data_IF_515198172620
#
_entry.id   IF_515198172620
#
_cell.length_a   1.000
_cell.length_b   1.000
_cell.length_c   1.000
_cell.angle_alpha   90.00
_cell.angle_beta   90.00
_cell.angle_gamma   90.00
#
_symmetry.space_group_name_H-M   'P 1'
#
loop_
_entity.id
_entity.type
_entity.pdbx_description
1 polymer ?
#
# COMPACT_ATOMS: atom_id res chain seq x y z
N UNK A 1 2.96 4.45 23.03
CA UNK A 1 3.91 3.68 23.21
C UNK A 1 4.94 5.04 22.86
N UNK A 2 6.29 4.69 23.61
CA UNK A 2 7.27 5.79 23.48
C UNK A 2 7.69 5.89 21.95
N UNK A 3 7.93 4.64 21.36
CA UNK A 3 8.00 4.74 19.77
C UNK A 3 6.54 5.52 19.06
N UNK A 4 5.38 5.78 19.52
CA UNK A 4 4.96 6.56 18.57
C UNK A 4 5.03 8.27 18.80
N UNK A 5 5.26 7.88 19.86
CA UNK A 5 5.67 9.90 20.37
C UNK A 5 6.83 10.12 19.60
N UNK A 6 7.72 9.45 19.62
CA UNK A 6 9.13 10.09 18.72
C UNK A 6 8.84 10.02 16.91
N UNK A 7 7.82 8.72 16.90
CA UNK A 7 7.45 9.05 14.99
C UNK A 7 6.20 10.76 15.08
N UNK A 8 5.69 10.85 16.16
CA UNK A 8 4.24 11.50 16.08
C UNK A 8 5.16 12.95 16.08
N UNK A 9 6.01 13.23 16.74
CA UNK A 9 7.42 14.77 16.68
C UNK A 9 8.16 14.36 15.74
N UNK A 10 8.58 13.55 15.17
CA UNK A 10 9.12 13.03 13.68
C UNK A 10 8.06 14.05 12.62
N UNK A 11 6.77 13.41 12.42
CA UNK A 11 5.98 13.91 11.61
C UNK A 11 5.57 15.43 11.96
N UNK A 12 5.35 15.97 13.20
CA UNK A 12 5.32 17.02 13.04
C UNK A 12 6.18 18.38 12.82
N UNK A 13 7.64 17.68 12.91
CA UNK A 13 8.83 18.49 12.31
C UNK A 13 8.59 18.80 11.14
N UNK A 14 8.25 17.43 10.39
CA UNK A 14 8.37 17.26 8.72
C UNK A 14 7.13 18.37 8.34
N UNK A 15 6.13 18.35 8.95
CA UNK A 15 4.76 19.29 8.20
C UNK A 15 4.97 20.70 8.65
N UNK A 16 5.71 20.53 9.57
CA UNK A 16 5.40 22.42 10.06
C UNK A 16 6.54 22.86 9.13
N UNK A 17 7.31 22.04 8.18
CA UNK A 17 8.11 22.88 6.65
C UNK A 17 7.03 22.80 5.53
N UNK A 18 5.90 22.27 5.83
CA UNK A 18 4.37 22.60 4.80
C UNK A 18 3.86 24.00 5.09
N UNK A 19 2.54 23.93 3.84
CA UNK A 19 1.67 24.86 4.56
C UNK A 19 0.36 23.77 4.99
N UNK A 20 1.17 22.80 4.85
CA UNK A 20 -0.19 21.80 4.70
C UNK A 20 -1.33 21.57 6.13
N UNK A 21 -2.29 21.84 6.36
CA UNK A 21 -3.25 21.35 7.56
C UNK A 21 -3.50 19.81 7.43
N UNK A 22 -3.06 19.18 8.46
CA UNK A 22 -3.44 17.79 8.54
C UNK A 22 -4.44 17.35 10.40
N UNK A 23 -4.68 15.78 9.98
CA UNK A 23 -5.24 15.22 10.81
C UNK A 23 -4.76 14.39 11.29
N UNK A 24 -4.13 14.14 12.92
CA UNK A 24 -3.45 12.33 13.09
C UNK A 24 -4.89 11.40 12.83
N UNK A 25 -4.45 10.43 12.16
CA UNK A 25 -5.52 9.44 12.52
C UNK A 25 -4.44 8.42 13.41
N UNK A 26 -5.03 7.45 14.61
CA UNK A 26 -4.63 6.26 14.82
C UNK A 26 -4.44 5.08 14.25
N UNK A 27 -2.78 4.94 14.06
CA UNK A 27 -2.47 3.86 13.76
C UNK A 27 -2.98 2.20 14.65
N UNK A 28 -3.50 1.60 13.84
CA UNK A 28 -3.33 -0.15 14.62
C UNK A 28 -2.08 -0.79 15.14
N UNK A 29 -2.08 -1.21 16.03
CA UNK A 29 -0.86 -2.20 16.47
C UNK A 29 -1.12 -3.34 16.01
N UNK A 30 -0.83 -3.96 15.07
CA UNK A 30 -1.24 -5.44 15.00
C UNK A 30 -0.65 -6.57 15.74
N UNK A 31 -0.11 -6.45 16.62
CA UNK A 31 -0.17 -7.16 17.94
C UNK A 31 -0.48 -7.95 18.69
N UNK A 32 -1.96 -6.51 18.78
CA UNK A 32 -2.87 -6.50 19.83
C UNK A 32 -4.26 -6.79 19.25
N UNK A 33 -4.22 -6.59 17.87
CA UNK A 33 -5.13 -6.64 16.80
C UNK A 33 -5.99 -8.45 17.73
N UNK A 34 -7.69 -8.18 17.53
CA UNK A 34 -8.74 -9.38 17.42
C UNK A 34 -8.64 -9.11 16.05
N UNK A 35 -7.46 -10.76 15.19
CA UNK A 35 -8.09 -10.51 14.37
C UNK A 35 -8.79 -11.81 13.44
N UNK A 36 -9.23 -12.33 14.44
CA UNK A 36 -10.83 -13.03 14.59
C UNK A 36 -12.16 -12.34 14.30
N UNK A 37 -11.93 -11.33 14.56
CA UNK A 37 -13.03 -10.31 14.33
C UNK A 37 -13.07 -9.34 13.12
N UNK A 38 -11.80 -8.82 13.08
CA UNK A 38 -11.40 -8.33 11.26
C UNK A 38 -11.79 -9.62 10.07
N UNK A 39 -11.34 -10.95 10.64
CA UNK A 39 -11.86 -11.76 9.80
C UNK A 39 -13.28 -11.71 9.27
N UNK A 40 -13.68 -11.85 10.71
CA UNK A 40 -15.52 -12.14 10.89
C UNK A 40 -15.95 -10.87 9.68
N UNK A 41 -15.38 -9.84 10.26
CA UNK A 41 -16.20 -8.45 9.76
C UNK A 41 -15.79 -8.39 7.77
N UNK A 42 -15.07 -9.28 7.78
CA UNK A 42 -14.57 -9.07 6.43
C UNK A 42 -13.11 -8.25 5.67
N UNK A 43 -12.52 -7.23 6.69
CA UNK A 43 -11.82 -5.85 5.94
C UNK A 43 -10.47 -7.64 6.76
N UNK A 44 -10.13 -8.56 7.01
CA UNK A 44 -8.80 -9.34 7.24
C UNK A 44 -9.26 -10.44 6.57
N UNK A 45 -8.37 -10.98 5.48
CA UNK A 45 -8.27 -12.48 5.14
C UNK A 45 -7.61 -13.20 6.15
N UNK A 46 -8.21 -14.98 6.24
CA UNK A 46 -7.54 -15.97 6.79
C UNK A 46 -5.76 -16.07 6.26
N UNK A 47 -6.02 -16.05 4.75
CA UNK A 47 -4.46 -15.92 4.21
C UNK A 47 -3.72 -15.07 4.76
N UNK A 48 -3.90 -13.58 4.52
CA UNK A 48 -3.34 -12.59 5.23
C UNK A 48 -3.19 -12.87 6.54
N UNK A 49 -3.37 -13.05 7.57
CA UNK A 49 -3.55 -13.94 9.04
C UNK A 49 -2.04 -14.52 8.95
N UNK A 50 -2.17 -15.78 8.10
CA UNK A 50 -1.52 -17.08 8.12
C UNK A 50 0.34 -16.26 7.51
N UNK A 51 -0.21 -15.01 6.41
CA UNK A 51 0.73 -14.92 5.46
C UNK A 51 2.03 -13.73 6.45
N UNK A 52 1.29 -12.99 6.50
CA UNK A 52 1.67 -11.33 7.07
C UNK A 52 2.36 -11.63 8.54
N UNK A 53 2.83 -10.64 8.74
CA UNK A 53 3.55 -10.45 10.31
C UNK A 53 2.27 -9.20 10.64
N UNK A 54 2.41 -9.57 12.09
CA UNK A 54 1.35 -8.74 12.84
C UNK A 54 1.84 -6.98 12.65
N UNK A 55 3.15 -6.63 12.20
CA UNK A 55 3.00 -5.32 11.61
C UNK A 55 2.49 -4.73 10.24
N UNK A 56 2.67 -6.00 9.63
CA UNK A 56 1.67 -5.77 8.06
C UNK A 56 0.48 -5.43 8.09
N UNK A 57 0.20 -6.34 9.44
CA UNK A 57 -1.89 -6.60 9.33
C UNK A 57 -1.96 -5.21 9.82
N UNK A 58 -1.65 -4.32 11.07
CA UNK A 58 -1.47 -3.78 11.80
C UNK A 58 -1.65 -2.04 10.53
N UNK A 59 -0.35 -2.21 9.69
CA UNK A 59 -0.01 -1.23 8.40
C UNK A 59 -1.92 -1.20 7.64
N UNK A 60 -2.00 -2.48 6.69
CA UNK A 60 -3.20 -2.47 5.99
C UNK A 60 -3.85 -2.45 6.64
N UNK A 61 -4.71 -2.73 7.98
CA UNK A 61 -5.96 -2.42 8.60
C UNK A 61 -5.59 -1.10 9.16
N UNK A 62 -4.73 -0.12 9.57
CA UNK A 62 -4.72 0.82 9.49
C UNK A 62 -5.47 1.47 8.27
N UNK A 63 -5.13 1.69 7.02
CA UNK A 63 -5.30 2.34 5.83
C UNK A 63 -6.64 1.69 5.88
N UNK A 64 -7.22 0.48 6.03
CA UNK A 64 -8.67 0.21 5.61
C UNK A 64 -9.52 0.59 6.33
N UNK A 65 -9.33 1.39 7.97
CA UNK A 65 -10.10 1.78 8.71
C UNK A 65 -9.84 3.58 8.68
N UNK A 66 -8.77 3.85 7.98
CA UNK A 66 -8.25 5.42 7.29
C UNK A 66 -9.50 5.45 6.41
N UNK A 67 -9.80 5.16 5.49
CA UNK A 67 -10.81 4.94 4.46
C UNK A 67 -12.15 4.67 5.27
N UNK A 68 -12.48 3.73 5.69
CA UNK A 68 -13.77 4.17 6.38
C UNK A 68 -14.20 5.32 7.28
N UNK A 69 -13.24 5.53 7.83
CA UNK A 69 -13.01 7.23 8.97
C UNK A 69 -13.38 8.33 7.85
N UNK A 70 -12.45 8.34 6.41
CA UNK A 70 -12.89 9.42 5.84
C UNK A 70 -14.08 9.36 5.04
N UNK A 71 -14.39 8.21 4.35
CA UNK A 71 -16.03 7.88 4.08
C UNK A 71 -17.06 8.30 5.33
N UNK A 72 -16.95 8.32 6.19
CA UNK A 72 -17.93 8.75 7.48
C UNK A 72 -18.02 10.07 7.74
N UNK A 73 -16.69 11.04 7.25
CA UNK A 73 -16.68 12.36 7.71
C UNK A 73 -16.96 13.36 6.48
N UNK A 74 -18.26 12.52 6.09
CA UNK A 74 -18.84 13.14 4.44
C UNK A 74 -19.68 14.19 5.04
N UNK A 75 -20.12 15.25 5.93
CA UNK A 75 -20.59 15.80 5.99
C UNK A 75 -20.13 17.53 5.63
N UNK A 76 -18.90 17.35 5.13
CA UNK A 76 -18.38 18.38 4.08
C UNK A 76 -17.69 17.40 2.85
N UNK A 77 -18.34 16.83 2.02
CA UNK A 77 -17.30 16.52 0.99
C UNK A 77 -16.33 17.09 0.52
N UNK A 78 -15.10 16.05 0.78
CA UNK A 78 -13.78 16.80 0.31
C UNK A 78 -13.48 15.47 -1.10
N UNK A 79 -13.00 16.14 -2.47
CA UNK A 79 -12.70 15.33 -3.24
C UNK A 79 -11.19 14.53 -3.34
N UNK A 80 -10.28 14.94 -2.70
CA UNK A 80 -9.40 14.40 -2.48
C UNK A 80 -8.72 14.14 -1.14
N UNK A 81 -8.46 12.96 -0.70
CA UNK A 81 -7.19 13.24 0.56
C UNK A 81 -6.10 12.79 0.69
N UNK A 82 -4.94 13.63 0.94
CA UNK A 82 -3.55 13.24 0.85
C UNK A 82 -3.45 12.33 2.36
N UNK A 83 -2.28 11.14 2.23
CA UNK A 83 -2.34 10.65 3.11
C UNK A 83 -0.79 10.01 3.47
N UNK A 84 -0.46 10.43 4.35
CA UNK A 84 1.15 10.07 4.81
C UNK A 84 1.46 9.25 5.85
N UNK A 85 2.19 8.25 6.08
CA UNK A 85 2.63 7.18 7.37
C UNK A 85 3.58 8.12 7.94
N UNK A 86 3.66 7.78 9.39
CA UNK A 86 4.64 8.31 10.20
C UNK A 86 5.94 8.14 10.17
N UNK A 87 6.66 7.94 8.93
CA UNK A 87 8.27 8.18 8.32
C UNK A 87 8.59 8.54 7.53
N UNK A 88 7.57 9.41 7.01
CA UNK A 88 7.62 10.32 5.63
C UNK A 88 8.80 11.17 6.00
N UNK A 89 9.16 11.92 5.22
CA UNK A 89 9.84 12.90 5.17
C UNK A 89 9.67 13.95 4.25
N UNK A 90 9.57 15.37 3.88
CA UNK A 90 9.33 16.40 3.33
C UNK A 90 10.75 16.63 2.75
N UNK A 91 10.95 16.50 1.08
CA UNK A 91 11.93 16.59 0.43
C UNK A 91 12.35 18.04 0.18
N UNK A 92 10.92 18.27 -0.10
CA UNK A 92 11.59 20.36 -0.44
C UNK A 92 11.06 21.43 0.52
N UNK A 93 11.96 21.35 1.27
CA UNK A 93 11.07 22.58 2.87
C UNK A 93 11.65 23.90 1.86
N UNK A 94 10.11 24.10 2.58
CA UNK A 94 10.02 25.93 2.25
C UNK A 94 9.01 25.85 0.56
N UNK A 95 8.90 24.40 0.12
CA UNK A 95 7.74 24.03 -0.95
C UNK A 95 6.09 25.16 -0.87
N UNK A 96 5.37 25.10 -1.79
CA UNK A 96 4.11 25.39 -1.18
C UNK A 96 3.30 24.01 -1.38
N UNK A 97 3.27 23.35 -0.84
CA UNK A 97 3.22 21.78 -1.15
C UNK A 97 1.25 22.02 -1.38
N UNK A 98 0.66 22.86 -0.54
CA UNK A 98 -1.09 22.68 -1.10
C UNK A 98 -0.74 23.05 -2.76
N UNK A 99 -0.05 24.04 -2.83
CA UNK A 99 0.05 24.70 -4.80
C UNK A 99 0.13 23.10 -5.53
N UNK A 100 1.49 22.33 -5.27
CA UNK A 100 1.78 21.39 -5.73
C UNK A 100 1.20 20.14 -5.87
N UNK A 101 0.06 19.91 -4.83
CA UNK A 101 -0.17 18.45 -4.48
C UNK A 101 -1.75 19.28 -6.01
N UNK A 102 -2.33 20.37 -5.45
CA UNK A 102 -3.33 20.92 -6.78
C UNK A 102 -2.86 20.68 -7.76
N UNK A 103 -1.46 21.68 -8.18
CA UNK A 103 -1.14 21.26 -9.64
C UNK A 103 -0.88 19.60 -10.53
N UNK A 104 -0.44 18.82 -9.76
CA UNK A 104 -0.49 17.41 -9.66
C UNK A 104 -1.95 16.94 -9.82
N UNK A 105 -3.30 17.14 -8.95
CA UNK A 105 -3.94 16.60 -9.11
C UNK A 105 -4.99 17.27 -10.58
N UNK A 106 -4.97 18.31 -10.64
CA UNK A 106 -5.29 18.78 -11.50
C UNK A 106 -4.65 18.58 -13.26
N UNK A 107 -3.51 18.02 -13.20
CA UNK A 107 -2.86 17.41 -14.32
C UNK A 107 -3.27 16.22 -14.67
N UNK A 108 -3.54 15.53 -13.54
CA UNK A 108 -3.86 13.88 -13.52
C UNK A 108 -5.31 13.80 -13.87
N UNK A 109 -5.93 14.78 -13.86
CA UNK A 109 -7.58 14.34 -14.07
C UNK A 109 -7.89 15.14 -15.27
N UNK A 110 -6.70 15.46 -16.08
CA UNK A 110 -6.66 15.42 -17.65
C UNK A 110 -5.96 14.16 -18.08
N UNK A 111 -4.74 14.05 -17.68
CA UNK A 111 -3.86 12.88 -18.64
C UNK A 111 -4.40 11.51 -18.01
N UNK A 112 -4.85 11.48 -16.70
CA UNK A 112 -5.51 10.11 -16.76
C UNK A 112 -6.20 10.38 -16.10
N UNK A 113 -8.12 10.55 -16.93
CA UNK A 113 -9.10 11.07 -16.00
C UNK A 113 -9.84 9.55 -15.05
N UNK A 114 -9.22 8.62 -14.71
CA UNK A 114 -9.52 7.54 -13.98
C UNK A 114 -9.08 6.63 -12.62
N UNK A 115 -7.57 7.94 -12.46
CA UNK A 115 -6.41 7.76 -11.18
C UNK A 115 -7.92 7.60 -10.05
N UNK A 116 -7.31 6.90 -9.41
CA UNK A 116 -7.79 6.73 -8.11
C UNK A 116 -7.00 6.76 -6.79
N UNK A 117 -5.43 6.47 -7.03
CA UNK A 117 -4.27 7.25 -6.01
C UNK A 117 -3.27 7.85 -7.35
N UNK A 118 -2.40 8.18 -6.29
CA UNK A 118 -1.70 8.96 -7.05
C UNK A 118 -0.62 8.85 -6.02
N UNK A 119 0.53 7.77 -6.31
CA UNK A 119 1.74 7.98 -5.10
C UNK A 119 2.64 9.22 -5.00
N UNK A 120 3.17 9.86 -4.52
CA UNK A 120 3.88 11.10 -4.06
C UNK A 120 5.38 10.09 -4.04
N UNK A 121 5.24 9.18 -3.60
CA UNK A 121 6.38 8.56 -2.68
C UNK A 121 6.70 7.13 -3.65
N UNK A 122 8.06 6.71 -4.51
CA UNK A 122 8.37 5.43 -5.00
C UNK A 122 9.76 5.24 -4.18
N UNK A 123 9.77 3.85 -3.95
CA UNK A 123 10.94 3.30 -3.45
C UNK A 123 11.90 2.69 -4.36
N UNK A 124 11.74 3.45 -5.79
CA UNK A 124 12.62 3.24 -6.89
C UNK A 124 12.61 2.31 -7.81
N UNK A 125 11.62 1.37 -7.35
CA UNK A 125 10.19 -0.28 -7.93
C UNK A 125 8.99 0.58 -7.80
N UNK A 126 7.83 1.16 -8.91
CA UNK A 126 6.62 0.76 -8.92
C UNK A 126 5.82 0.33 -8.18
N UNK A 127 6.42 -0.94 -7.36
CA UNK A 127 5.81 -1.58 -6.54
C UNK A 127 5.35 -1.19 -4.72
N UNK A 128 4.52 -0.35 -5.16
CA UNK A 128 4.37 -0.23 -3.44
C UNK A 128 4.96 0.72 -2.72
N UNK A 129 4.78 2.21 -2.46
CA UNK A 129 5.15 2.95 -1.29
C UNK A 129 4.29 2.97 -1.04
N UNK A 130 3.51 3.10 0.21
CA UNK A 130 2.16 4.07 0.77
C UNK A 130 2.43 4.97 1.75
N UNK A 131 3.38 5.02 1.39
CA UNK A 131 4.22 5.77 2.23
C UNK A 131 3.32 7.18 2.37
N UNK A 132 3.68 7.82 0.95
CA UNK A 132 2.81 9.31 0.53
C UNK A 132 1.99 8.93 -0.85
N UNK A 133 0.69 9.42 -0.40
CA UNK A 133 -0.18 9.20 -1.56
C UNK A 133 -1.50 10.08 -1.48
N UNK A 134 -2.14 10.30 -2.59
CA UNK A 134 -3.51 11.05 -2.84
C UNK A 134 -4.32 9.87 -3.10
N UNK A 135 -5.67 10.07 -3.12
CA UNK A 135 -6.40 9.32 -2.87
C UNK A 135 -7.98 9.75 -3.83
N UNK A 136 -8.28 9.81 -4.99
CA UNK A 136 -9.91 10.05 -5.02
C UNK A 136 -10.62 9.84 -4.27
N UNK A 137 -11.55 10.51 -3.59
CA UNK A 137 -12.64 9.83 -2.78
C UNK A 137 -14.22 9.64 -3.77
N UNK A 138 -14.04 9.95 -4.60
CA UNK A 138 -15.12 9.60 -5.73
C UNK A 138 -15.13 7.66 -5.54
N UNK A 139 -14.02 7.17 -4.89
CA UNK A 139 -13.66 5.71 -4.93
C UNK A 139 -13.31 4.97 -3.85
N UNK A 140 -13.70 5.91 -2.75
CA UNK A 140 -13.51 5.84 -1.29
C UNK A 140 -14.38 4.31 -0.84
N UNK A 141 -15.48 3.96 -1.06
CA UNK A 141 -16.65 2.73 -1.04
C UNK A 141 -15.79 1.69 -1.48
N UNK A 142 -14.70 1.73 -2.30
CA UNK A 142 -13.92 0.42 -2.93
C UNK A 142 -13.12 0.48 -1.75
N UNK A 143 -12.12 1.57 -1.40
CA UNK A 143 -11.09 1.50 -0.59
C UNK A 143 -11.38 1.32 0.97
N UNK A 144 -12.15 2.07 1.39
CA UNK A 144 -12.97 1.43 2.77
C UNK A 144 -13.79 0.30 2.79
N UNK A 145 -14.13 -1.01 1.83
CA UNK A 145 -14.30 -2.15 2.01
C UNK A 145 -13.40 -3.14 1.47
N UNK A 146 -12.36 -2.51 1.12
CA UNK A 146 -11.17 -3.33 0.58
C UNK A 146 -10.86 -4.53 1.73
N UNK A 147 -10.69 -5.62 1.53
CA UNK A 147 -9.82 -7.26 2.39
C UNK A 147 -8.84 -6.88 2.04
N UNK A 148 -7.95 -7.24 3.45
CA UNK A 148 -6.41 -7.10 3.32
C UNK A 148 -6.50 -8.93 2.85
N UNK A 149 -5.64 -8.95 1.64
CA UNK A 149 -5.44 -10.25 1.20
C UNK A 149 -4.12 -10.65 1.81
N UNK A 150 -3.08 -9.78 1.30
CA UNK A 150 -1.60 -9.23 1.55
C UNK A 150 -1.34 -7.96 1.40
N UNK A 151 0.37 -7.75 1.48
CA UNK A 151 0.51 -6.29 2.05
C UNK A 151 -0.06 -5.07 0.94
N UNK A 152 -0.46 -4.33 1.67
CA UNK A 152 -1.49 -3.32 1.42
C UNK A 152 -1.34 -2.70 0.36
N UNK A 153 0.32 -2.14 0.08
CA UNK A 153 0.56 -1.78 -1.42
C UNK A 153 0.50 -2.42 -2.80
N UNK A 154 0.98 -3.49 -2.48
CA UNK A 154 1.17 -4.45 -3.47
C UNK A 154 -0.83 -4.70 -3.74
N UNK A 155 -1.09 -5.18 -3.15
CA UNK A 155 -2.81 -5.17 -3.22
C UNK A 155 -3.33 -3.42 -3.83
N UNK A 156 -2.92 -2.23 -3.11
CA UNK A 156 -3.52 -1.34 -4.19
C UNK A 156 -3.13 -1.62 -5.82
N UNK A 157 -1.67 -1.58 -5.73
CA UNK A 157 -1.12 -1.17 -7.09
C UNK A 157 -2.03 -2.82 -8.53
N UNK A 158 -2.42 -3.39 -7.46
CA UNK A 158 -3.43 -4.65 -8.50
C UNK A 158 -4.66 -4.19 -8.67
N UNK A 159 -5.62 -3.68 -7.83
CA UNK A 159 -7.09 -3.62 -7.51
C UNK A 159 -7.06 -2.27 -8.18
N UNK A 160 -6.24 -1.22 -8.18
CA UNK A 160 -6.61 0.61 -8.25
C UNK A 160 -5.94 0.91 -9.18
N UNK A 161 -6.36 1.80 -9.96
CA UNK A 161 -5.57 2.81 -10.76
C UNK A 161 -4.91 3.77 -10.20
N UNK A 162 -3.32 3.46 -10.11
CA UNK A 162 -2.47 4.17 -9.71
C UNK A 162 -1.83 5.05 -10.43
N UNK A 163 -1.79 5.77 -10.22
CA UNK A 163 0.09 6.59 -11.03
C UNK A 163 1.15 6.88 -9.91
N UNK A 164 2.04 7.05 -10.58
CA UNK A 164 3.53 6.78 -9.57
C UNK A 164 3.74 8.01 -9.85
N UNK A 165 4.21 8.68 -9.12
CA UNK A 165 5.36 10.66 -8.93
C UNK A 165 6.51 9.74 -7.77
N UNK A 166 7.62 10.10 -8.15
CA UNK A 166 8.39 10.58 -7.00
C UNK A 166 9.13 11.63 -6.93
N UNK A 167 8.30 12.21 -6.34
CA UNK A 167 7.89 13.50 -5.50
C UNK A 167 7.68 14.52 -4.62
N UNK A 168 7.75 14.98 -4.09
CA UNK A 168 7.40 15.89 -2.73
C UNK A 168 7.96 14.87 -1.66
N UNK A 169 7.63 14.03 -1.37
CA UNK A 169 8.62 12.70 -0.13
C UNK A 169 9.27 12.00 -0.28
N UNK A 170 9.90 11.70 0.97
CA UNK A 170 10.93 10.90 0.99
C UNK A 170 10.44 9.63 2.29
N UNK A 171 11.01 8.44 2.44
CA UNK A 171 10.90 7.60 3.37
C UNK A 171 12.56 7.02 3.47
N UNK A 172 12.44 6.25 5.08
CA UNK A 172 13.45 5.75 5.57
C UNK A 172 13.28 4.44 4.48
N UNK A 173 14.42 4.03 4.47
CA UNK A 173 14.63 2.44 3.46
C UNK A 173 14.36 1.56 4.78
N UNK A 174 12.83 0.24 4.50
CA UNK A 174 12.51 -0.30 5.21
C UNK A 174 12.48 -1.60 4.97
N UNK A 175 12.94 -2.74 5.22
CA UNK A 175 13.29 -3.85 4.49
C UNK A 175 11.94 -4.47 5.50
N UNK A 176 10.65 -5.22 4.26
CA UNK A 176 9.67 -6.15 4.12
C UNK A 176 9.91 -7.40 4.38
N UNK A 177 9.74 -8.19 5.63
CA UNK A 177 9.92 -9.93 5.79
C UNK A 177 8.37 -9.95 5.83
N UNK A 178 8.36 -11.29 4.99
CA UNK A 178 6.95 -11.90 5.12
C UNK A 178 7.31 -13.08 6.63
N UNK A 179 6.55 -13.32 7.49
CA UNK A 179 6.70 -14.78 7.94
C UNK A 179 6.91 -15.76 7.44
N UNK A 180 7.10 -16.11 5.85
CA UNK A 180 6.66 -17.54 5.02
C UNK A 180 7.99 -17.04 4.35
N UNK A 181 9.57 -17.54 4.18
CA UNK A 181 11.05 -17.13 3.30
C UNK A 181 10.40 -17.61 1.93
N UNK A 182 8.99 -18.44 1.59
CA UNK A 182 9.05 -18.68 -0.20
C UNK A 182 8.63 -16.75 -0.36
N UNK A 183 7.76 -16.70 0.48
CA UNK A 183 7.17 -15.22 0.13
C UNK A 183 7.77 -14.10 0.02
N UNK A 184 9.15 -13.74 1.02
CA UNK A 184 10.13 -13.09 0.94
C UNK A 184 10.45 -13.28 -0.57
N UNK A 185 11.07 -14.44 -1.05
CA UNK A 185 11.66 -14.64 -2.46
C UNK A 185 10.64 -14.53 -3.26
N UNK A 186 9.30 -14.83 -3.48
CA UNK A 186 8.10 -14.32 -4.30
C UNK A 186 8.22 -12.65 -4.49
N UNK A 187 8.09 -11.90 -3.34
CA UNK A 187 8.23 -10.66 -3.60
C UNK A 187 9.56 -9.98 -4.01
N UNK A 188 10.70 -10.48 -4.34
CA UNK A 188 11.76 -10.15 -4.76
C UNK A 188 11.84 -10.59 -5.95
N UNK A 189 11.20 -11.51 -6.58
CA UNK A 189 11.17 -11.97 -7.81
C UNK A 189 10.16 -11.25 -8.40
N UNK A 190 9.09 -10.54 -8.03
CA UNK A 190 8.09 -9.83 -8.07
C UNK A 190 9.06 -8.22 -8.87
N UNK A 191 9.67 -8.04 -7.63
CA UNK A 191 10.18 -6.50 -7.66
C UNK A 191 11.61 -6.63 -8.79
N UNK A 192 11.92 -7.37 -9.17
CA UNK A 192 13.01 -8.09 -10.25
C UNK A 192 12.25 -7.80 -11.58
N UNK A 193 10.92 -8.54 -11.18
CA UNK A 193 10.11 -8.45 -13.04
C UNK A 193 9.34 -7.54 -13.27
N UNK A 194 8.91 -6.68 -12.26
CA UNK A 194 8.37 -4.88 -12.26
C UNK A 194 9.46 -4.45 -12.98
N UNK A 195 11.30 -4.64 -12.33
CA UNK A 195 12.16 -3.44 -13.03
C UNK A 195 12.18 -3.59 -14.33
N UNK A 196 12.33 -5.21 -14.48
CA UNK A 196 12.39 -5.33 -16.01
C UNK A 196 11.23 -4.40 -17.17
N UNK A 197 10.06 -5.03 -16.36
CA UNK A 197 8.96 -4.43 -17.22
C UNK A 197 9.08 -2.97 -17.04
N UNK A 198 9.39 -1.97 -16.38
CA UNK A 198 9.63 -0.57 -16.64
C UNK A 198 10.94 -0.60 -17.83
N UNK A 199 11.48 -0.82 -18.23
CA UNK A 199 12.35 -1.13 -19.09
C UNK A 199 12.66 -2.06 -20.38
N UNK A 200 11.95 -2.46 -20.49
CA UNK A 200 11.45 -3.76 -21.29
C UNK A 200 9.61 -3.61 -21.84
N UNK A 201 9.29 -3.04 -22.81
CA UNK A 201 8.34 -3.09 -23.86
C UNK A 201 6.63 -3.34 -22.57
N UNK A 202 5.74 -2.78 -22.76
CA UNK A 202 4.49 -3.23 -22.66
C UNK A 202 3.79 -4.78 -23.48
N UNK A 203 4.27 -5.15 -23.61
CA UNK A 203 4.68 -6.58 -24.26
C UNK A 203 4.81 -7.41 -22.86
N UNK A 204 5.60 -7.16 -21.59
CA UNK A 204 5.46 -7.86 -20.17
C UNK A 204 4.62 -7.34 -19.16
N UNK A 205 3.46 -6.75 -19.60
CA UNK A 205 2.18 -6.92 -19.17
C UNK A 205 1.49 -8.56 -18.90
N UNK A 206 1.90 -9.22 -19.96
CA UNK A 206 1.68 -10.42 -20.27
C UNK A 206 2.65 -11.44 -19.89
N UNK A 207 3.78 -10.68 -19.38
CA UNK A 207 4.42 -11.78 -18.91
C UNK A 207 3.95 -11.79 -16.87
N UNK A 208 3.87 -10.49 -16.19
CA UNK A 208 3.77 -11.15 -15.50
C UNK A 208 2.27 -11.68 -14.77
N UNK A 209 1.45 -11.43 -15.54
CA UNK A 209 0.19 -12.27 -15.47
C UNK A 209 0.90 -14.36 -15.99
N UNK A 210 1.66 -14.26 -16.77
CA UNK A 210 2.57 -15.04 -17.30
C UNK A 210 3.05 -15.97 -15.63
N UNK A 211 3.79 -15.32 -15.04
CA UNK A 211 4.41 -15.37 -13.85
C UNK A 211 3.55 -15.87 -12.92
N UNK A 212 2.55 -15.09 -12.44
CA UNK A 212 1.35 -15.64 -11.71
C UNK A 212 1.21 -17.22 -12.30
N UNK A 213 0.60 -17.49 -13.53
CA UNK A 213 -0.03 -18.88 -13.93
C UNK A 213 1.41 -19.49 -13.30
N UNK A 214 2.72 -19.25 -14.07
CA UNK A 214 3.49 -20.23 -13.91
C UNK A 214 4.05 -20.28 -12.53
N UNK A 215 3.89 -19.85 -11.28
CA UNK A 215 4.31 -20.09 -10.01
C UNK A 215 3.05 -20.78 -9.71
N UNK A 216 1.70 -20.55 -10.13
CA UNK A 216 0.27 -20.97 -9.40
C UNK A 216 0.71 -22.82 -10.52
N UNK A 217 0.60 -23.29 -11.65
CA UNK A 217 1.42 -23.94 -12.43
C UNK A 217 2.49 -24.87 -11.51
N UNK A 218 3.28 -24.43 -11.14
CA UNK A 218 4.88 -24.85 -10.51
C UNK A 218 4.52 -25.33 -8.81
N UNK A 219 3.34 -24.69 -8.09
CA UNK A 219 2.66 -24.87 -6.97
C UNK A 219 1.62 -26.16 -7.02
N UNK A 220 0.83 -25.91 -8.32
CA UNK A 220 0.00 -27.13 -8.33
C UNK A 220 0.99 -28.37 -8.91
N UNK A 221 2.11 -28.27 -8.99
CA UNK A 221 2.67 -29.25 -9.74
C UNK A 221 3.82 -29.79 -8.84
N UNK A 222 3.92 -29.08 -7.82
CA UNK A 222 5.01 -30.03 -6.77
C UNK A 222 3.75 -30.34 -5.55
N UNK A 223 2.30 -29.64 -5.54
CA UNK A 223 1.31 -30.69 -4.89
C UNK A 223 1.23 -31.91 -5.43
N UNK A 224 1.13 -31.60 -6.33
CA UNK A 224 0.77 -32.99 -7.03
C UNK A 224 1.85 -34.35 -7.25
N UNK A 225 3.05 -34.07 -6.93
CA UNK A 225 4.49 -34.46 -6.68
C UNK A 225 4.17 -35.07 -5.22
N UNK A 226 3.83 -33.53 -4.48
CA UNK A 226 4.06 -34.50 -2.74
C UNK A 226 2.83 -35.31 -2.42
N UNK A 227 1.75 -35.02 -3.04
CA UNK A 227 0.94 -35.70 -2.78
C UNK A 227 0.97 -37.60 -2.70
N UNK A 228 1.40 -38.17 -3.24
CA UNK A 228 1.93 -39.68 -2.69
C UNK A 228 2.25 -39.61 -1.72
N UNK A 229 3.60 -38.73 -1.06
CA UNK A 229 4.14 -38.97 -0.15
C UNK A 229 3.45 -38.59 1.03
N UNK A 230 2.49 -37.36 0.96
CA UNK A 230 1.92 -36.73 2.18
C UNK A 230 0.42 -38.32 2.28
N UNK A 231 -0.08 -38.80 1.51
CA UNK A 231 -0.65 -40.40 2.14
C UNK A 231 -0.37 -41.27 2.34
N UNK A 232 0.79 -41.48 2.29
CA UNK A 232 1.64 -42.63 2.79
C UNK A 232 1.76 -42.91 4.54
N UNK A 233 1.44 -41.78 5.16
CA UNK A 233 1.28 -41.93 6.74
C UNK A 233 -0.48 -41.83 7.46
#
# INVERSE_FOLDING_TARGET
MEKDIQRNEHMIKELNQTNLCYERFPGIDGRHVDKDKYIKEGSLSSFADYCLTDKMIGCGLSHIMLYKHIRNQQKQPIDYALILEDDVKVSHPHLDYSKEINAIIAQHNITHPHWQIIRLHSMGFDLGSGAAYIISTKHIESLANMRLLYHVDIQQSFQYHIVHLNTLFETKDHETHYKNPLLNICVQHQKVGFYLHQHAFSFLHYVVYGYHIFYCILLLFFYHISKPFLLRK
#
